data_IF_135931590792
#
_entry.id   IF_135931590792
#
_cell.length_a   1.000
_cell.length_b   1.000
_cell.length_c   1.000
_cell.angle_alpha   90.00
_cell.angle_beta   90.00
_cell.angle_gamma   90.00
#
_symmetry.space_group_name_H-M   'P 1'
#
loop_
_entity.id
_entity.type
_entity.pdbx_description
1 polymer ?
#
# COMPACT_ATOMS: atom_id res chain seq x y z
N UNK A 1 5.46 -11.36 9.63
CA UNK A 1 6.46 -10.43 9.26
C UNK A 1 5.58 -8.92 8.80
N UNK A 2 5.87 -7.87 8.58
CA UNK A 2 5.64 -6.22 8.38
C UNK A 2 6.33 -6.13 7.06
N UNK A 3 4.97 -5.36 6.31
CA UNK A 3 5.13 -4.88 4.85
C UNK A 3 5.12 -3.20 5.43
N UNK A 4 6.43 -2.41 4.40
CA UNK A 4 6.30 -1.60 4.28
C UNK A 4 5.53 -0.61 4.19
N UNK A 5 5.06 0.51 4.50
CA UNK A 5 3.85 1.14 3.82
C UNK A 5 3.84 1.47 2.13
N UNK A 6 4.79 2.11 2.10
CA UNK A 6 5.10 2.20 0.80
C UNK A 6 4.76 1.05 -0.58
N UNK A 7 4.99 -0.52 0.17
CA UNK A 7 4.25 -1.31 -0.56
C UNK A 7 2.19 -1.01 -0.11
N UNK A 8 2.21 -1.22 0.87
CA UNK A 8 1.08 -0.61 0.77
C UNK A 8 0.09 0.45 -0.16
N UNK A 9 0.70 1.42 0.19
CA UNK A 9 0.27 3.23 -0.87
C UNK A 9 -0.03 2.56 -2.41
N UNK A 10 -0.78 2.90 -2.71
CA UNK A 10 -1.48 2.69 -4.08
C UNK A 10 -0.94 4.18 -4.78
N UNK A 11 0.23 4.27 -5.05
CA UNK A 11 0.60 5.23 -5.97
C UNK A 11 0.07 5.33 -7.42
N UNK A 12 -0.74 4.44 -8.01
CA UNK A 12 -1.30 4.54 -9.09
C UNK A 12 -2.79 4.99 -8.78
N UNK A 13 -2.79 5.19 -7.80
CA UNK A 13 -4.76 5.24 -7.72
C UNK A 13 -5.08 7.05 -8.05
N UNK A 14 -6.30 6.80 -7.93
CA UNK A 14 -6.79 8.02 -8.16
C UNK A 14 -6.91 9.05 -7.37
N UNK A 15 -6.92 8.36 -5.87
CA UNK A 15 -6.76 9.27 -4.77
C UNK A 15 -5.41 10.07 -4.72
N UNK A 16 -4.37 9.31 -4.62
CA UNK A 16 -2.83 9.83 -4.90
C UNK A 16 -2.69 10.67 -5.75
N UNK A 17 -2.88 10.32 -6.81
CA UNK A 17 -2.56 11.30 -8.24
C UNK A 17 -3.71 12.96 -7.82
N UNK A 18 -4.62 12.84 -7.42
CA UNK A 18 -4.85 13.72 -7.01
C UNK A 18 -4.20 15.00 -6.06
N UNK A 19 -3.11 14.39 -5.43
CA UNK A 19 -2.39 15.17 -4.30
C UNK A 19 -1.31 16.32 -5.42
N UNK A 20 -0.89 16.96 -4.79
CA UNK A 20 0.22 17.79 -5.81
C UNK A 20 1.62 17.30 -5.31
N UNK A 21 2.38 17.47 -6.03
CA UNK A 21 3.72 16.88 -5.62
C UNK A 21 4.74 17.15 -4.06
N UNK A 22 3.89 18.64 -3.80
CA UNK A 22 4.71 18.59 -2.38
C UNK A 22 3.30 18.14 -1.27
N UNK A 23 2.32 17.77 -1.43
CA UNK A 23 1.70 16.82 -0.86
C UNK A 23 2.04 15.83 -0.74
N UNK A 24 2.47 15.08 -1.74
CA UNK A 24 2.82 13.36 -1.87
C UNK A 24 3.94 13.55 -1.45
N UNK A 25 5.22 13.96 -1.62
CA UNK A 25 6.05 14.51 -0.66
C UNK A 25 6.32 14.66 1.27
N UNK A 26 4.90 15.36 1.31
CA UNK A 26 4.72 15.56 2.84
C UNK A 26 4.22 14.39 3.34
N UNK A 27 3.46 13.69 2.37
CA UNK A 27 2.56 11.98 3.08
C UNK A 27 3.84 11.42 3.55
N UNK A 28 4.71 11.25 2.29
CA UNK A 28 5.94 10.33 2.32
C UNK A 28 6.84 10.82 3.08
N UNK A 29 6.72 12.08 3.66
CA UNK A 29 8.02 12.46 4.55
C UNK A 29 8.06 11.44 6.04
N UNK A 30 7.33 11.44 6.66
CA UNK A 30 7.36 10.66 7.47
C UNK A 30 6.29 9.45 7.79
N UNK A 31 6.86 8.63 8.53
CA UNK A 31 5.49 7.02 8.49
C UNK A 31 4.32 7.29 9.02
N UNK A 32 4.40 8.26 9.86
CA UNK A 32 2.89 8.74 10.56
C UNK A 32 2.15 9.22 9.94
N UNK A 33 2.91 10.45 9.00
CA UNK A 33 1.89 11.02 7.78
C UNK A 33 0.94 10.09 6.94
N UNK A 34 2.54 9.56 6.42
CA UNK A 34 2.06 7.98 5.32
C UNK A 34 0.99 7.10 6.25
N UNK A 35 0.66 6.71 7.40
CA UNK A 35 -0.04 5.99 8.30
C UNK A 35 -1.48 6.73 8.07
N UNK A 36 -1.15 8.20 8.60
CA UNK A 36 -2.99 9.38 8.28
C UNK A 36 -3.57 8.80 7.48
N UNK A 37 -2.85 9.83 6.36
CA UNK A 37 -3.11 9.51 4.88
C UNK A 37 -3.42 8.19 4.45
N UNK A 38 -3.39 7.24 4.85
CA UNK A 38 -3.93 5.57 4.31
C UNK A 38 -5.16 5.18 5.45
N UNK A 39 -4.89 6.15 6.47
CA UNK A 39 -5.96 5.86 7.49
C UNK A 39 -7.60 6.85 7.11
N UNK A 40 -7.07 7.66 6.73
CA UNK A 40 -8.33 8.94 6.09
C UNK A 40 -8.44 8.86 4.80
N UNK A 41 -7.75 7.96 4.27
CA UNK A 41 -7.93 7.67 2.61
C UNK A 41 -7.38 6.06 2.54
N UNK A 42 -8.56 5.05 2.76
CA UNK A 42 -8.69 3.43 2.95
C UNK A 42 -8.41 3.54 1.27
N UNK A 43 -9.02 4.30 0.36
CA UNK A 43 -9.02 3.48 -1.31
C UNK A 43 -7.48 4.09 -1.79
N UNK A 44 -6.42 4.26 -0.98
CA UNK A 44 -4.96 4.43 -1.42
C UNK A 44 -4.17 3.48 -0.68
N UNK A 45 -5.04 2.12 -0.18
CA UNK A 45 -4.74 1.09 0.35
C UNK A 45 -4.51 0.26 -0.97
N UNK A 46 -3.46 -0.49 -1.18
CA UNK A 46 -3.72 -1.29 -2.30
C UNK A 46 -4.30 -2.68 -1.90
N UNK A 47 -5.10 -2.92 -3.09
CA UNK A 47 -6.41 -4.68 -2.72
C UNK A 47 -5.64 -5.25 -4.21
N UNK A 48 -5.90 -6.36 -3.75
CA UNK A 48 -6.13 -7.46 -2.72
C UNK A 48 -4.69 -7.01 -1.42
N UNK A 49 -5.05 -7.31 0.02
CA UNK A 49 -4.28 -7.60 0.56
C UNK A 49 -4.28 -9.20 1.24
N UNK A 50 -3.60 -10.12 1.05
CA UNK A 50 -3.78 -11.53 1.47
C UNK A 50 -2.35 -11.83 2.72
N UNK A 51 -3.18 -12.07 3.62
CA UNK A 51 -2.16 -12.43 4.85
C UNK A 51 -2.40 -13.76 5.29
N UNK A 52 -0.82 -14.18 5.06
CA UNK A 52 -1.07 -15.91 5.68
C UNK A 52 0.01 -16.24 7.05
N UNK A 53 -0.09 -17.41 7.56
CA UNK A 53 1.07 -17.51 8.56
C UNK A 53 1.86 -17.52 7.99
N UNK A 54 3.10 -16.95 6.93
CA UNK A 54 4.14 -17.13 6.39
C UNK A 54 4.23 -15.76 5.70
N UNK A 55 3.38 -15.25 5.41
CA UNK A 55 3.70 -14.29 4.28
C UNK A 55 2.46 -13.19 4.29
N UNK A 56 2.76 -12.02 3.64
CA UNK A 56 2.11 -10.98 3.50
C UNK A 56 2.15 -10.38 1.86
N UNK A 57 1.15 -10.82 1.31
CA UNK A 57 0.64 -10.21 -0.25
C UNK A 57 0.45 -8.92 -0.34
N UNK A 58 0.52 -8.03 -1.30
CA UNK A 58 -0.28 -6.77 -1.40
C UNK A 58 -0.43 -6.44 -2.88
N UNK A 59 -1.95 -6.44 -3.13
CA UNK A 59 -1.66 -6.26 -4.99
C UNK A 59 -1.85 -7.52 -5.71
N UNK A 60 -2.12 -7.66 -6.69
CA UNK A 60 -2.08 -8.88 -7.42
C UNK A 60 -0.97 -9.23 -8.31
N UNK A 61 0.24 -9.75 -7.82
CA UNK A 61 1.34 -10.09 -8.86
C UNK A 61 0.65 -12.17 -9.28
N UNK A 62 0.89 -12.46 -10.26
CA UNK A 62 0.56 -13.44 -10.73
C UNK A 62 1.68 -14.70 -10.02
N UNK A 63 2.84 -14.34 -10.16
CA UNK A 63 3.95 -14.84 -9.75
C UNK A 63 3.86 -15.27 -8.28
N UNK A 64 3.36 -14.95 -7.62
CA UNK A 64 3.21 -14.54 -5.55
C UNK A 64 2.16 -15.23 -5.46
N UNK A 65 1.32 -15.04 -6.27
CA UNK A 65 0.16 -15.71 -6.30
C UNK A 65 0.19 -17.35 -6.57
N UNK A 66 1.01 -18.19 -7.68
CA UNK A 66 1.08 -19.34 -8.23
C UNK A 66 2.36 -19.75 -6.90
N UNK A 67 2.89 -19.16 -6.10
CA UNK A 67 3.57 -19.74 -5.13
C UNK A 67 2.97 -20.10 -3.90
N UNK A 68 1.95 -18.84 -4.15
CA UNK A 68 0.55 -19.32 -2.51
C UNK A 68 0.08 -20.54 -3.35
N UNK A 69 0.67 -21.57 -2.82
CA UNK A 69 0.20 -23.17 -2.74
C UNK A 69 -0.14 -23.42 -1.29
N UNK A 70 -1.15 -23.96 -1.53
CA UNK A 70 -2.19 -24.30 0.55
C UNK A 70 -0.91 -25.97 0.64
#
# INVERSE_FOLDING_TARGET
DQVGLDVLLNKKGTKWRKFSPEQQAEILSRHHNTLQALHDNTSMIKRPVLVSDSQILVGFDESSYQQLKG
#
